data_IF_638595793944
#
_entry.id   IF_638595793944
#
_cell.length_a   1.000
_cell.length_b   1.000
_cell.length_c   1.000
_cell.angle_alpha   90.00
_cell.angle_beta   90.00
_cell.angle_gamma   90.00
#
_symmetry.space_group_name_H-M   'P 1'
#
loop_
_entity.id
_entity.type
_entity.pdbx_description
1 polymer ?
#
# COMPACT_ATOMS: atom_id res chain seq x y z
N UNK A 1 -16.44 4.41 -4.18
CA UNK A 1 -17.36 3.89 -4.57
C UNK A 1 -18.50 3.99 -3.37
N UNK A 2 -18.51 3.17 -2.10
CA UNK A 2 -18.91 3.73 -0.78
C UNK A 2 -19.23 4.98 -0.22
N UNK A 3 -18.15 5.61 0.02
CA UNK A 3 -18.10 6.97 0.37
C UNK A 3 -18.43 7.53 -0.19
N UNK A 4 -17.93 7.49 -1.71
CA UNK A 4 -18.52 8.48 -2.30
C UNK A 4 -20.06 8.73 -3.15
N UNK A 5 -20.66 7.09 -2.82
CA UNK A 5 -21.94 7.02 -3.28
C UNK A 5 -23.03 7.51 -1.67
N UNK A 6 -22.49 7.66 -0.38
CA UNK A 6 -22.90 8.03 0.29
C UNK A 6 -22.91 9.93 0.44
N UNK A 7 -21.83 10.12 -0.02
CA UNK A 7 -21.47 11.74 0.01
C UNK A 7 -22.21 11.92 -1.15
N UNK A 8 -22.77 11.45 -2.18
CA UNK A 8 -23.63 12.11 -3.14
C UNK A 8 -24.76 11.79 -3.19
N UNK A 9 -25.39 11.32 -2.25
CA UNK A 9 -26.28 10.49 -1.72
C UNK A 9 -27.36 12.00 -1.07
N UNK A 10 -26.09 12.61 -0.18
CA UNK A 10 -26.57 13.60 0.89
C UNK A 10 -26.02 15.07 0.59
N UNK A 11 -25.46 14.89 -0.92
CA UNK A 11 -24.78 16.30 -1.57
C UNK A 11 -25.52 17.15 -1.05
N UNK A 12 -27.19 17.31 -1.67
CA UNK A 12 -27.49 18.07 -1.68
C UNK A 12 -28.05 19.11 -0.52
N UNK A 13 -28.73 17.51 0.40
CA UNK A 13 -28.55 18.22 2.02
C UNK A 13 -27.66 18.93 2.44
N UNK A 14 -26.53 18.72 2.42
CA UNK A 14 -25.04 19.05 2.99
C UNK A 14 -24.61 20.38 2.18
N UNK A 15 -25.01 20.95 0.86
CA UNK A 15 -24.60 21.93 0.59
C UNK A 15 -25.76 23.19 0.59
N UNK A 16 -26.85 22.88 0.77
CA UNK A 16 -28.22 23.76 1.39
C UNK A 16 -27.67 23.97 2.63
N UNK A 17 -27.14 23.01 4.00
CA UNK A 17 -26.76 23.44 5.14
C UNK A 17 -25.37 24.32 5.15
N UNK A 18 -24.86 24.13 4.21
CA UNK A 18 -23.32 24.72 3.83
C UNK A 18 -23.78 26.44 4.02
N UNK A 19 -24.09 26.65 3.28
CA UNK A 19 -24.74 27.88 2.41
C UNK A 19 -25.76 28.96 3.76
N UNK A 20 -26.41 27.91 4.45
CA UNK A 20 -27.07 28.62 5.59
C UNK A 20 -25.25 28.83 6.49
N UNK A 21 -24.53 28.28 6.88
CA UNK A 21 -23.60 28.41 8.20
C UNK A 21 -22.27 28.83 7.28
N UNK A 22 -21.97 28.87 6.29
CA UNK A 22 -20.43 29.20 5.74
C UNK A 22 -20.27 30.84 6.04
N UNK A 23 -20.72 31.65 6.45
CA UNK A 23 -20.82 33.12 6.79
C UNK A 23 -20.83 33.05 8.54
N UNK A 24 -21.08 32.30 8.83
CA UNK A 24 -21.50 32.32 10.74
C UNK A 24 -19.89 31.17 10.49
N UNK A 25 -19.53 30.45 10.43
CA UNK A 25 -18.25 29.43 10.82
C UNK A 25 -17.01 30.06 10.25
N UNK A 26 -16.61 30.24 10.15
CA UNK A 26 -15.02 30.77 9.77
C UNK A 26 -14.04 29.59 9.31
N UNK A 27 -13.60 29.20 8.20
CA UNK A 27 -13.10 27.79 7.85
C UNK A 27 -13.47 27.19 7.37
N UNK A 28 -15.32 27.12 6.96
CA UNK A 28 -15.72 25.98 6.88
C UNK A 28 -15.98 25.75 5.58
N UNK A 29 -15.51 24.07 5.32
CA UNK A 29 -15.14 23.61 4.19
C UNK A 29 -16.58 23.42 3.41
N UNK A 30 -16.53 23.46 2.19
CA UNK A 30 -17.69 22.86 1.47
C UNK A 30 -17.81 21.54 1.30
N UNK A 31 -19.00 20.51 1.11
CA UNK A 31 -19.36 18.99 1.30
C UNK A 31 -18.05 18.20 0.50
N UNK A 32 -17.92 18.47 -0.61
CA UNK A 32 -16.57 18.06 -1.34
C UNK A 32 -15.37 18.35 -1.28
N UNK A 33 -15.10 19.79 -0.17
CA UNK A 33 -13.42 19.66 0.39
C UNK A 33 -13.87 18.61 2.08
N UNK A 34 -14.47 18.58 2.53
CA UNK A 34 -14.77 18.01 3.68
C UNK A 34 -14.77 15.91 3.17
N UNK A 35 -14.78 16.25 2.15
CA UNK A 35 -15.46 14.36 1.67
C UNK A 35 -13.68 14.24 1.02
N UNK A 36 -12.88 15.37 0.83
CA UNK A 36 -11.54 14.75 0.34
C UNK A 36 -10.95 14.95 1.44
N UNK A 37 -10.72 15.63 2.63
CA UNK A 37 -10.44 15.69 4.07
C UNK A 37 -10.81 14.30 4.51
N UNK A 38 -11.77 13.55 4.48
CA UNK A 38 -11.93 12.46 4.71
C UNK A 38 -11.49 11.27 4.56
N UNK A 39 -11.48 11.64 2.88
CA UNK A 39 -10.71 10.59 2.04
C UNK A 39 -9.00 10.34 2.80
N UNK A 40 -8.66 11.63 2.66
CA UNK A 40 -7.20 11.21 3.47
C UNK A 40 -6.86 10.85 4.34
N UNK A 41 -8.18 11.63 5.67
CA UNK A 41 -7.67 10.74 6.70
C UNK A 41 -7.94 9.12 6.83
N UNK A 42 -8.94 9.05 5.78
CA UNK A 42 -8.89 7.03 5.77
C UNK A 42 -7.93 6.56 4.92
N UNK A 43 -7.09 6.78 4.30
CA UNK A 43 -5.69 6.72 3.52
C UNK A 43 -4.67 6.65 5.04
N UNK A 44 -4.65 7.75 5.82
CA UNK A 44 -3.53 7.79 6.53
C UNK A 44 -3.95 6.79 7.54
N UNK A 45 -5.32 6.30 8.45
CA UNK A 45 -5.34 5.40 9.06
C UNK A 45 -4.96 4.18 9.54
N UNK A 46 -4.40 3.28 8.86
CA UNK A 46 -3.62 2.14 8.98
C UNK A 46 -2.46 2.67 9.41
N UNK A 47 -1.63 3.93 9.22
CA UNK A 47 0.06 3.83 9.41
C UNK A 47 -0.33 4.51 11.18
N UNK A 48 -1.34 5.53 11.33
CA UNK A 48 -1.84 5.85 12.61
C UNK A 48 -1.95 4.95 13.49
N UNK A 49 -2.97 4.34 13.29
CA UNK A 49 -3.45 2.19 14.18
C UNK A 49 -1.70 2.15 14.55
N UNK A 50 -1.25 1.62 13.16
CA UNK A 50 0.74 0.80 14.20
C UNK A 50 1.00 2.03 14.72
N UNK A 51 1.41 3.16 14.20
CA UNK A 51 1.75 3.77 15.24
C UNK A 51 1.37 4.13 16.83
N UNK A 52 0.23 3.73 16.94
CA UNK A 52 -0.45 3.88 18.48
C UNK A 52 0.10 2.90 18.84
N UNK A 53 -0.40 1.52 18.05
CA UNK A 53 0.12 0.49 18.77
C UNK A 53 1.50 -0.66 18.79
N UNK A 54 2.31 0.76 18.35
CA UNK A 54 3.82 0.72 18.17
C UNK A 54 4.29 1.23 19.68
N UNK A 55 3.97 2.57 19.52
CA UNK A 55 3.78 3.49 20.81
C UNK A 55 3.19 2.54 22.40
N UNK A 56 1.82 1.74 22.78
CA UNK A 56 1.09 0.96 23.29
C UNK A 56 2.10 0.28 23.59
N UNK A 57 2.89 -1.20 22.68
CA UNK A 57 3.33 -2.02 23.12
C UNK A 57 4.40 -1.72 23.29
N UNK A 58 5.25 -1.14 22.86
CA UNK A 58 6.99 -0.85 23.34
C UNK A 58 7.76 -1.16 22.04
N UNK A 59 7.16 -1.51 20.90
CA UNK A 59 7.68 -1.48 19.86
C UNK A 59 8.18 -0.73 18.56
N UNK A 60 9.26 -0.72 17.65
CA UNK A 60 9.66 0.24 16.97
C UNK A 60 9.40 -0.27 15.55
N UNK A 61 8.54 1.01 14.84
CA UNK A 61 8.12 1.07 13.35
C UNK A 61 9.06 1.09 12.69
N UNK A 62 9.36 0.44 11.30
CA UNK A 62 10.22 0.80 9.77
C UNK A 62 9.18 1.19 9.01
N UNK A 63 9.72 1.96 8.14
CA UNK A 63 8.70 2.24 7.02
C UNK A 63 9.85 1.48 6.16
N UNK A 64 9.48 0.42 5.42
CA UNK A 64 9.65 -0.28 4.15
C UNK A 64 9.41 0.34 3.05
N UNK A 65 9.97 0.18 1.58
CA UNK A 65 10.03 0.03 0.43
C UNK A 65 10.13 -1.06 -0.38
N UNK A 66 9.49 -1.48 -0.88
CA UNK A 66 8.66 -2.79 -1.70
C UNK A 66 8.48 -2.25 -3.22
N UNK A 67 9.01 -3.24 -4.08
CA UNK A 67 8.97 -2.72 -5.90
C UNK A 67 9.18 -3.81 -6.40
N UNK A 68 8.65 -3.83 -7.45
CA UNK A 68 9.25 -4.79 -8.78
C UNK A 68 10.17 -4.43 -9.71
N UNK A 69 11.11 -5.34 -10.46
CA UNK A 69 12.01 -5.04 -11.54
C UNK A 69 12.21 -6.23 -12.75
N UNK A 70 11.67 -5.68 -13.33
CA UNK A 70 10.76 -4.76 -13.76
C UNK A 70 9.25 -4.70 -13.58
N UNK A 71 8.60 -3.21 -13.26
CA UNK A 71 7.22 -3.02 -12.86
C UNK A 71 6.18 -4.04 -13.38
N UNK A 72 6.38 -4.28 -14.61
CA UNK A 72 5.50 -5.25 -15.56
C UNK A 72 5.34 -6.81 -15.35
N UNK A 73 6.48 -7.23 -14.51
CA UNK A 73 7.40 -8.57 -14.29
C UNK A 73 6.23 -9.05 -13.47
N UNK A 74 5.76 -8.47 -12.54
CA UNK A 74 4.86 -9.23 -11.11
C UNK A 74 4.43 -8.45 -10.45
N UNK A 75 3.70 -8.72 -9.60
CA UNK A 75 3.32 -7.64 -7.95
C UNK A 75 3.93 -8.43 -6.59
N UNK A 76 3.94 -7.65 -5.62
CA UNK A 76 4.16 -8.27 -4.43
C UNK A 76 2.86 -8.73 -3.56
N UNK A 77 2.87 -9.69 -2.60
CA UNK A 77 1.92 -9.72 -1.97
C UNK A 77 2.56 -9.60 -1.10
N UNK A 78 2.17 -9.48 0.08
CA UNK A 78 2.58 -8.95 1.77
C UNK A 78 1.62 -9.53 2.68
N UNK A 79 1.57 -10.59 3.78
CA UNK A 79 0.40 -11.17 4.32
C UNK A 79 -0.68 -11.27 3.71
N UNK A 80 -0.47 -12.01 2.45
CA UNK A 80 -1.46 -12.41 2.00
C UNK A 80 -2.05 -11.54 0.87
N UNK A 81 -1.93 -9.65 1.17
CA UNK A 81 -2.27 -9.03 0.85
C UNK A 81 -1.70 -8.30 -0.58
N UNK A 82 -2.58 -7.98 -1.48
CA UNK A 82 -1.91 -7.85 -3.51
C UNK A 82 -1.70 -6.22 -3.09
N UNK A 83 -0.38 -5.91 -3.04
CA UNK A 83 0.34 -4.36 -2.89
C UNK A 83 0.61 -4.10 -4.53
N UNK A 84 0.79 -4.93 -5.36
CA UNK A 84 0.70 -4.42 -7.33
C UNK A 84 2.42 -4.49 -7.30
N UNK A 85 2.52 -3.90 -8.27
CA UNK A 85 4.28 -4.15 -8.47
C UNK A 85 5.30 -2.82 -7.90
N UNK A 86 4.61 -1.64 -7.46
CA UNK A 86 5.41 -0.55 -6.62
C UNK A 86 3.96 -0.35 -5.49
N UNK A 87 4.15 -1.03 -4.98
CA UNK A 87 3.11 -0.08 -3.68
C UNK A 87 3.85 1.24 -2.82
N UNK A 88 2.88 2.19 -2.46
CA UNK A 88 3.54 3.20 -1.66
C UNK A 88 4.49 3.04 -0.16
N UNK A 89 5.53 3.57 0.21
CA UNK A 89 6.23 3.26 1.43
C UNK A 89 4.54 2.97 2.38
N UNK A 90 5.15 1.61 3.09
CA UNK A 90 4.61 1.17 4.42
C UNK A 90 5.26 0.69 5.47
N UNK A 91 4.88 1.32 6.57
CA UNK A 91 5.30 0.66 7.72
C UNK A 91 5.23 -0.21 8.82
N UNK A 92 6.17 -0.68 9.32
CA UNK A 92 6.24 -2.08 9.90
C UNK A 92 6.61 -2.78 11.02
N UNK A 93 6.32 -3.08 11.88
CA UNK A 93 6.54 -3.32 13.50
C UNK A 93 8.44 -3.86 12.87
N UNK A 94 9.30 -3.67 13.63
CA UNK A 94 10.57 -4.10 14.08
C UNK A 94 10.93 -5.25 14.48
N UNK A 95 11.34 -6.14 14.06
CA UNK A 95 11.46 -7.66 14.96
C UNK A 95 10.34 -8.54 14.33
N UNK A 96 9.68 -7.83 13.58
CA UNK A 96 8.47 -8.83 13.37
C UNK A 96 8.42 -9.14 12.13
N UNK A 97 8.46 -10.44 11.84
CA UNK A 97 8.81 -11.19 10.42
C UNK A 97 7.54 -10.90 9.98
N UNK A 98 7.71 -10.22 8.28
CA UNK A 98 6.65 -10.17 7.35
C UNK A 98 6.99 -11.36 5.99
N UNK A 99 5.65 -11.90 5.86
CA UNK A 99 6.02 -12.82 5.08
C UNK A 99 5.72 -11.99 3.02
N UNK A 100 6.45 -12.30 2.55
CA UNK A 100 6.59 -11.24 1.24
C UNK A 100 6.64 -12.52 0.57
N UNK A 101 5.78 -12.57 -0.90
CA UNK A 101 5.73 -13.31 -2.13
C UNK A 101 5.66 -12.27 -3.29
N UNK A 102 6.49 -12.62 -4.04
CA UNK A 102 6.39 -12.51 -5.63
C UNK A 102 5.96 -13.13 -6.95
N UNK A 103 4.66 -12.37 -7.32
CA UNK A 103 3.98 -13.04 -7.92
C UNK A 103 4.53 -12.89 -9.45
N UNK A 104 4.50 -13.38 -10.35
CA UNK A 104 5.16 -13.47 -11.89
C UNK A 104 3.71 -13.07 -12.47
N UNK A 105 3.55 -12.37 -13.37
CA UNK A 105 2.71 -12.00 -14.15
C UNK A 105 2.80 -12.85 -15.87
N UNK A 106 1.95 -13.42 -16.38
CA UNK A 106 2.15 -14.25 -17.31
C UNK A 106 3.55 -13.96 -18.07
N UNK A 107 3.92 -15.39 -18.91
CA UNK A 107 5.64 -14.63 -19.62
C UNK A 107 6.51 -14.07 -18.62
N UNK A 108 6.71 -14.03 -17.65
CA UNK A 108 7.53 -14.12 -16.31
C UNK A 108 7.95 -14.61 -15.41
N UNK A 109 9.34 -14.83 -15.05
CA UNK A 109 9.65 -15.50 -14.06
C UNK A 109 10.00 -15.09 -12.80
N UNK A 110 10.13 -14.94 -11.47
CA UNK A 110 10.90 -14.65 -10.58
C UNK A 110 12.23 -14.85 -10.54
N UNK A 111 13.33 -14.67 -10.34
CA UNK A 111 14.67 -15.19 -10.42
C UNK A 111 15.82 -14.17 -9.50
N UNK A 112 14.95 -13.96 -8.51
CA UNK A 112 15.07 -13.35 -7.10
C UNK A 112 14.92 -11.91 -6.61
N UNK A 113 15.76 -11.75 -5.32
CA UNK A 113 15.49 -10.20 -5.05
C UNK A 113 16.12 -9.66 -4.46
N UNK A 114 16.44 -8.43 -4.43
CA UNK A 114 17.76 -7.18 -4.11
C UNK A 114 17.01 -6.83 -2.71
N UNK A 115 17.98 -6.77 -1.41
CA UNK A 115 18.04 -6.50 -0.46
C UNK A 115 17.86 -7.83 0.54
N UNK A 116 17.23 -9.29 -0.34
CA UNK A 116 18.30 -10.74 0.48
C UNK A 116 18.43 -11.44 -0.47
N UNK A 117 18.81 -12.40 0.30
CA UNK A 117 19.72 -13.57 -0.60
C UNK A 117 19.36 -14.61 -1.15
N UNK A 118 17.85 -14.38 -0.76
CA UNK A 118 16.73 -15.57 -0.53
C UNK A 118 16.63 -15.77 -2.15
N UNK A 119 16.40 -17.01 -2.60
CA UNK A 119 16.15 -17.10 -3.95
C UNK A 119 14.15 -18.10 -4.67
N UNK A 120 14.15 -17.94 -3.15
CA UNK A 120 12.34 -18.70 -3.40
C UNK A 120 11.46 -17.25 -3.66
N UNK A 121 10.78 -17.31 -4.22
CA UNK A 121 9.38 -16.61 -4.56
C UNK A 121 8.66 -16.07 -3.04
N UNK A 122 8.66 -16.58 -1.94
CA UNK A 122 8.13 -16.24 -0.78
C UNK A 122 9.52 -16.43 -0.11
N UNK A 123 9.55 -15.27 0.56
CA UNK A 123 10.39 -15.20 1.92
C UNK A 123 9.80 -14.40 2.89
N UNK A 124 10.60 -14.52 3.95
CA UNK A 124 10.54 -14.02 5.39
C UNK A 124 11.32 -12.70 5.22
N UNK A 125 11.44 -11.97 5.87
CA UNK A 125 11.63 -10.46 5.99
C UNK A 125 11.67 -9.71 7.40
N UNK A 126 12.45 -9.88 8.04
CA UNK A 126 12.32 -9.04 9.42
C UNK A 126 12.49 -7.46 8.89
N UNK A 127 11.51 -6.45 9.08
CA UNK A 127 12.00 -4.79 8.41
C UNK A 127 12.95 -4.40 9.70
N UNK A 128 13.62 -4.98 10.54
CA UNK A 128 14.57 -4.18 11.47
C UNK A 128 15.83 -4.56 10.61
N UNK A 129 15.96 -5.74 9.91
CA UNK A 129 17.02 -5.93 8.96
C UNK A 129 17.54 -5.36 7.33
N UNK A 130 16.36 -5.25 6.63
CA UNK A 130 15.88 -4.83 5.39
C UNK A 130 14.71 -3.67 5.34
N UNK A 131 15.31 -2.60 4.99
CA UNK A 131 14.21 -1.32 4.67
C UNK A 131 13.81 -1.23 3.15
N UNK A 132 14.34 -2.07 2.13
CA UNK A 132 14.31 -2.18 0.64
C UNK A 132 14.20 -3.20 0.52
N UNK A 133 12.96 -3.71 -0.39
CA UNK A 133 13.44 -5.14 -0.72
C UNK A 133 12.66 -5.33 -2.56
N UNK A 134 13.03 -5.81 -3.65
CA UNK A 134 13.00 -5.44 -4.88
C UNK A 134 12.82 -6.70 -5.20
N UNK A 135 11.14 -7.57 -5.77
CA UNK A 135 11.16 -8.34 -6.58
C UNK A 135 12.23 -8.36 -8.01
N UNK A 136 12.96 -9.34 -8.55
CA UNK A 136 13.39 -8.87 -9.61
C UNK A 136 12.35 -10.26 -10.62
N UNK A 137 12.37 -9.66 -11.94
CA UNK A 137 11.61 -10.74 -12.90
C UNK A 137 12.06 -10.91 -13.91
N UNK A 138 12.35 -11.82 -15.05
CA UNK A 138 12.87 -11.71 -16.15
C UNK A 138 12.09 -12.67 -17.15
N UNK A 139 11.94 -12.28 -18.26
CA UNK A 139 10.77 -12.87 -19.19
C UNK A 139 10.71 -14.26 -19.14
N UNK A 140 10.03 -15.74 -19.40
CA UNK A 140 10.45 -16.73 -19.53
C UNK A 140 10.98 -16.82 -20.75
N UNK A 141 11.70 -17.72 -20.70
CA UNK A 141 12.58 -17.71 -22.12
C UNK A 141 11.56 -18.63 -22.81
N UNK A 142 10.58 -18.48 -24.21
CA UNK A 142 10.06 -19.76 -24.33
C UNK A 142 11.02 -20.41 -25.11
N UNK A 143 11.84 -21.53 -24.80
CA UNK A 143 12.55 -22.38 -25.79
C UNK A 143 11.50 -22.46 -26.98
N UNK A 144 11.67 -22.13 -28.17
CA UNK A 144 12.05 -22.62 -29.62
C UNK A 144 13.32 -23.45 -29.62
N UNK A 145 13.24 -24.90 -29.73
CA UNK A 145 13.78 -26.00 -30.02
C UNK A 145 13.33 -25.52 -31.80
N UNK A 146 14.37 -25.56 -32.07
CA UNK A 146 13.90 -26.02 -33.83
C UNK A 146 14.70 -26.93 -34.41
N UNK A 147 14.23 -28.12 -35.07
CA UNK A 147 14.36 -29.65 -34.90
C UNK A 147 15.81 -29.38 -36.19
#
# INVERSE_FOLDING_TARGET
>A
ERLDALSAMYAKALLHDHGIWQDSLSGALPPDGSQDVLSAFLQERPARVLHQLASHTGHDLVTMRMTCDPPEGGSLQVERVDLGSAPDPSSHFAGIPLHIVAVPRPGWRHIGWKGSSATSQAITVDPRSARRITARFAPERSGVDHP
#
